data_IF_194553650351
#
_entry.id   IF_194553650351
#
_cell.length_a   1.000
_cell.length_b   1.000
_cell.length_c   1.000
_cell.angle_alpha   90.00
_cell.angle_beta   90.00
_cell.angle_gamma   90.00
#
_symmetry.space_group_name_H-M   'P 1'
#
loop_
_entity.id
_entity.type
_entity.pdbx_description
1 polymer ?
#
# COMPACT_ATOMS: atom_id res chain seq x y z
N UNK A 1 -28.16 33.43 -23.55
CA UNK A 1 -28.59 31.85 -22.31
C UNK A 1 -27.12 31.54 -22.19
N UNK A 2 -26.49 32.06 -20.97
CA UNK A 2 -25.50 31.84 -19.95
C UNK A 2 -25.29 30.22 -19.72
N UNK A 3 -24.53 29.15 -20.33
CA UNK A 3 -24.39 27.59 -19.72
C UNK A 3 -23.29 27.59 -18.77
N UNK A 4 -23.61 27.48 -17.42
CA UNK A 4 -22.56 27.21 -16.22
C UNK A 4 -22.22 25.95 -16.37
N UNK A 5 -20.62 26.37 -16.74
CA UNK A 5 -19.47 24.99 -15.64
C UNK A 5 -19.20 25.44 -14.51
N UNK A 6 -19.53 23.48 -14.11
CA UNK A 6 -19.39 23.89 -12.84
C UNK A 6 -17.72 23.44 -12.36
N UNK A 7 -17.53 24.25 -11.92
CA UNK A 7 -16.30 24.12 -10.77
C UNK A 7 -15.85 23.08 -10.37
N UNK A 8 -14.54 22.48 -11.00
CA UNK A 8 -13.49 21.76 -10.83
C UNK A 8 -12.07 23.15 -10.60
N UNK A 9 -12.08 23.82 -9.58
CA UNK A 9 -11.12 24.55 -9.46
C UNK A 9 -11.43 24.98 -8.09
N UNK A 10 -10.66 23.53 -6.69
CA UNK A 10 -10.56 24.18 -5.69
C UNK A 10 -10.12 22.85 -5.22
N UNK A 11 -8.68 22.42 -5.40
CA UNK A 11 -7.97 22.18 -4.38
C UNK A 11 -6.16 22.18 -5.04
N UNK A 12 -5.87 22.92 -5.28
CA UNK A 12 -4.38 23.65 -5.80
C UNK A 12 -3.88 24.08 -4.72
N UNK A 13 -2.90 24.08 -4.36
CA UNK A 13 -1.52 24.64 -3.10
C UNK A 13 -1.69 24.36 -1.54
N UNK A 14 -1.90 23.05 -1.05
CA UNK A 14 -0.65 23.38 -0.10
C UNK A 14 0.44 22.51 -0.74
N UNK A 15 0.93 22.05 -1.95
CA UNK A 15 2.24 21.19 -1.61
C UNK A 15 3.32 22.11 -2.06
N UNK A 16 3.26 23.24 -2.58
CA UNK A 16 4.16 23.61 -3.48
C UNK A 16 4.52 24.93 -1.98
N UNK A 17 3.88 25.17 -1.04
CA UNK A 17 4.76 26.02 0.23
C UNK A 17 5.32 25.24 1.09
N UNK A 18 5.63 24.19 1.21
CA UNK A 18 6.41 23.35 2.07
C UNK A 18 8.10 23.25 1.44
N UNK A 19 7.91 23.50 0.18
CA UNK A 19 9.28 23.46 -0.36
C UNK A 19 10.42 24.23 -0.42
N UNK A 20 10.17 25.86 0.61
CA UNK A 20 11.17 27.09 0.46
C UNK A 20 11.65 27.35 1.66
N UNK A 21 10.90 26.43 2.34
CA UNK A 21 11.78 26.64 4.04
C UNK A 21 13.01 25.61 4.17
N UNK A 22 13.84 24.91 3.59
CA UNK A 22 14.61 24.09 3.77
C UNK A 22 16.01 25.16 3.64
N UNK A 23 16.98 25.49 4.20
CA UNK A 23 18.55 26.03 3.90
C UNK A 23 18.77 25.14 3.15
N UNK A 24 19.49 25.90 2.14
CA UNK A 24 20.39 24.57 1.27
C UNK A 24 21.70 23.62 1.71
N UNK A 25 21.61 22.45 1.61
CA UNK A 25 22.67 21.72 2.08
C UNK A 25 23.24 21.69 0.77
N UNK A 26 24.54 22.14 0.98
CA UNK A 26 25.83 22.55 0.07
C UNK A 26 26.94 21.71 0.69
N UNK A 27 27.20 20.21 -0.17
CA UNK A 27 28.16 20.09 0.53
C UNK A 27 29.81 20.78 -0.04
N UNK A 28 30.57 20.87 0.61
CA UNK A 28 31.83 21.60 0.16
C UNK A 28 32.78 21.12 -0.66
N UNK A 29 33.43 21.89 -1.60
CA UNK A 29 34.19 21.54 -2.12
C UNK A 29 35.56 20.38 -1.49
N UNK A 30 35.39 19.47 -1.68
CA UNK A 30 36.73 18.87 -1.53
C UNK A 30 37.61 18.75 -2.47
N UNK A 31 38.66 19.71 -2.35
CA UNK A 31 39.84 20.63 -3.03
C UNK A 31 41.05 19.40 -3.43
N UNK A 32 41.13 19.92 -5.00
CA UNK A 32 42.18 18.87 -5.71
C UNK A 32 43.09 19.02 -5.08
N UNK A 33 43.72 18.17 -4.41
CA UNK A 33 45.26 17.67 -4.19
C UNK A 33 46.27 16.48 -5.38
N UNK A 34 46.50 17.31 -6.15
CA UNK A 34 47.30 16.47 -7.30
C UNK A 34 48.79 15.94 -6.25
N UNK A 35 49.07 14.94 -6.88
CA UNK A 35 50.52 14.10 -7.11
C UNK A 35 50.54 12.53 -7.48
N UNK A 36 50.68 11.98 -8.19
CA UNK A 36 52.07 11.41 -9.08
C UNK A 36 52.71 10.07 -8.30
N UNK A 37 52.34 9.34 -8.40
CA UNK A 37 53.70 8.35 -8.94
C UNK A 37 53.31 7.53 -7.90
N UNK A 38 53.33 5.77 -8.19
CA UNK A 38 54.48 4.49 -8.21
C UNK A 38 53.24 3.63 -8.29
N UNK A 39 54.08 2.53 -9.29
CA UNK A 39 53.59 1.36 -9.49
C UNK A 39 54.10 0.28 -8.67
N UNK A 40 53.24 -0.60 -7.80
CA UNK A 40 54.27 -1.66 -7.57
C UNK A 40 53.11 -2.80 -7.49
N UNK A 41 53.47 -4.21 -7.83
CA UNK A 41 52.85 -5.23 -8.04
C UNK A 41 53.46 -6.25 -6.88
N UNK A 42 51.97 -6.45 -5.71
CA UNK A 42 52.46 -7.48 -4.93
C UNK A 42 51.08 -8.09 -5.07
N UNK A 43 51.14 -9.43 -5.84
CA UNK A 43 50.14 -10.75 -5.42
C UNK A 43 50.20 -11.46 -3.54
N UNK A 44 49.31 -11.18 -2.74
CA UNK A 44 49.28 -12.02 -1.50
C UNK A 44 48.09 -12.21 -1.35
N UNK A 45 47.41 -13.46 -1.24
CA UNK A 45 46.25 -13.58 -0.95
C UNK A 45 45.47 -14.19 0.43
N UNK A 46 44.38 -13.26 0.21
CA UNK A 46 43.56 -13.09 1.55
C UNK A 46 42.53 -14.14 1.12
N UNK A 47 42.49 -15.26 1.62
CA UNK A 47 41.04 -16.11 1.67
C UNK A 47 40.27 -15.74 2.99
N UNK A 48 39.33 -14.64 2.80
CA UNK A 48 38.64 -13.96 4.03
C UNK A 48 37.37 -14.29 3.54
N UNK A 49 36.82 -15.05 4.00
CA UNK A 49 35.17 -15.09 4.36
C UNK A 49 34.11 -14.74 3.52
N UNK A 50 33.53 -14.90 2.83
CA UNK A 50 32.11 -14.96 2.03
C UNK A 50 31.31 -14.58 3.70
N UNK A 51 31.33 -13.98 4.36
CA UNK A 51 30.59 -13.94 5.49
C UNK A 51 29.12 -13.99 4.25
N UNK A 52 28.23 -15.08 4.66
CA UNK A 52 26.85 -14.71 4.16
C UNK A 52 26.25 -13.67 4.46
N UNK A 53 26.36 -12.70 4.12
CA UNK A 53 25.47 -11.51 4.52
C UNK A 53 24.11 -12.33 5.17
N UNK A 54 23.21 -11.98 6.48
CA UNK A 54 22.17 -12.56 6.82
C UNK A 54 21.16 -12.21 5.46
N UNK A 55 20.74 -14.31 5.26
CA UNK A 55 20.26 -14.16 4.05
C UNK A 55 18.75 -13.16 4.54
N UNK A 56 18.51 -11.74 3.46
CA UNK A 56 17.67 -11.11 3.65
C UNK A 56 16.50 -11.19 4.68
N UNK A 57 16.12 -11.29 5.96
CA UNK A 57 15.34 -12.09 6.96
C UNK A 57 13.94 -11.93 5.85
N UNK A 58 14.05 -13.49 5.12
CA UNK A 58 12.74 -13.47 3.96
C UNK A 58 11.71 -13.14 5.30
N UNK A 59 10.83 -12.16 4.42
CA UNK A 59 10.04 -11.25 4.85
C UNK A 59 8.49 -11.57 5.28
N UNK A 60 8.35 -11.68 6.65
CA UNK A 60 6.66 -12.97 6.89
C UNK A 60 5.55 -12.18 6.13
N UNK A 61 5.79 -10.97 5.80
CA UNK A 61 4.45 -10.60 5.47
C UNK A 61 4.60 -10.61 3.80
N UNK A 62 5.78 -10.67 3.25
CA UNK A 62 5.67 -11.03 1.52
C UNK A 62 5.31 -12.32 1.50
N UNK A 63 6.03 -13.23 2.40
CA UNK A 63 5.37 -14.85 2.50
C UNK A 63 4.23 -15.16 2.90
N UNK A 64 3.37 -14.51 3.52
CA UNK A 64 2.03 -14.30 3.73
C UNK A 64 0.95 -13.82 2.48
N UNK A 65 1.81 -12.61 2.17
CA UNK A 65 0.90 -11.95 0.74
C UNK A 65 0.37 -12.93 -0.03
N UNK A 66 2.29 -13.71 -0.45
CA UNK A 66 2.03 -14.61 -1.76
C UNK A 66 0.81 -15.88 -1.32
N UNK A 67 0.73 -16.21 -0.07
CA UNK A 67 -0.23 -17.29 -0.04
C UNK A 67 -1.82 -16.76 0.19
N UNK A 68 -2.10 -15.38 0.55
CA UNK A 68 -3.11 -14.86 0.55
C UNK A 68 -3.44 -14.33 -0.93
N UNK A 69 -2.53 -14.17 -1.65
CA UNK A 69 -2.90 -13.63 -3.47
C UNK A 69 -3.15 -15.16 -4.22
N UNK A 70 -2.55 -15.91 -3.81
CA UNK A 70 -2.73 -17.75 -4.37
C UNK A 70 -4.11 -17.89 -4.37
N UNK A 71 -4.62 -17.94 -3.11
CA UNK A 71 -5.98 -18.68 -2.23
C UNK A 71 -7.27 -17.27 -2.61
N UNK A 72 -7.08 -16.14 -3.17
CA UNK A 72 -8.03 -14.61 -3.02
C UNK A 72 -8.05 -14.29 -4.77
N UNK A 73 -7.32 -14.87 -4.88
CA UNK A 73 -6.93 -14.64 -6.52
C UNK A 73 -8.29 -15.22 -7.88
N UNK A 74 -8.69 -16.26 -7.42
CA UNK A 74 -10.12 -16.63 -7.94
C UNK A 74 -11.45 -15.71 -7.74
N UNK A 75 -11.41 -15.37 -6.51
CA UNK A 75 -12.41 -14.64 -6.05
C UNK A 75 -12.34 -13.46 -6.51
N UNK A 76 -10.85 -12.40 -6.59
CA UNK A 76 -10.38 -11.16 -7.58
C UNK A 76 -10.31 -10.99 -9.03
N UNK A 77 -10.62 -12.14 -9.62
CA UNK A 77 -10.85 -12.37 -10.86
C UNK A 77 -12.84 -12.11 -11.18
N UNK A 78 -13.80 -12.76 -10.20
CA UNK A 78 -15.23 -12.68 -9.79
C UNK A 78 -15.72 -10.90 -10.06
N UNK A 79 -14.66 -10.33 -9.20
CA UNK A 79 -15.17 -9.43 -8.92
C UNK A 79 -15.10 -8.26 -10.46
N UNK A 80 -16.28 -7.93 -10.80
CA UNK A 80 -16.74 -6.54 -11.84
C UNK A 80 -16.19 -5.25 -11.37
N UNK A 81 -14.77 -5.19 -11.92
CA UNK A 81 -13.85 -3.65 -11.01
C UNK A 81 -14.81 -2.68 -12.33
N UNK A 82 -15.44 -2.59 -13.10
CA UNK A 82 -16.35 -2.21 -13.81
C UNK A 82 -17.30 -1.06 -13.35
N UNK A 83 -17.94 -2.25 -12.33
CA UNK A 83 -19.46 -2.05 -11.79
C UNK A 83 -19.21 -0.42 -11.30
N UNK A 84 -20.16 0.56 -11.40
CA UNK A 84 -20.48 1.42 -10.89
C UNK A 84 -20.86 1.30 -9.73
N UNK A 85 -21.02 0.29 -9.10
CA UNK A 85 -21.44 0.28 -7.31
C UNK A 85 -20.03 1.07 -6.44
N UNK A 86 -19.22 0.60 -6.42
CA UNK A 86 -18.02 1.54 -6.14
C UNK A 86 -18.00 2.58 -5.72
N UNK A 87 -19.36 3.34 -6.59
CA UNK A 87 -18.63 4.94 -6.75
C UNK A 87 -19.76 5.23 -5.70
N UNK A 88 -20.76 4.84 -5.13
CA UNK A 88 -21.81 4.61 -4.47
C UNK A 88 -21.50 4.30 -2.93
N UNK A 89 -22.43 5.15 -2.05
CA UNK A 89 -22.67 4.71 -0.78
C UNK A 89 -23.99 5.03 -0.38
N UNK A 90 -24.71 3.88 -1.03
CA UNK A 90 -26.30 4.40 -0.68
C UNK A 90 -26.61 4.65 0.99
N UNK A 91 -27.40 6.14 0.66
CA UNK A 91 -28.27 6.88 2.33
C UNK A 91 -27.27 6.31 3.53
N UNK A 92 -26.03 6.45 3.09
CA UNK A 92 -25.23 7.09 4.31
C UNK A 92 -24.96 7.96 4.43
N UNK A 93 -24.88 8.42 5.73
CA UNK A 93 -24.54 9.71 6.47
C UNK A 93 -23.62 10.56 6.13
N UNK A 94 -23.26 11.69 5.48
CA UNK A 94 -22.00 12.33 5.08
C UNK A 94 -21.23 12.38 6.13
N UNK A 95 -21.83 13.25 7.87
CA UNK A 95 -20.82 13.68 8.90
C UNK A 95 -20.11 12.29 9.11
N UNK A 96 -20.85 10.90 9.13
CA UNK A 96 -20.06 9.38 9.83
C UNK A 96 -19.16 9.07 8.53
N UNK A 97 -19.80 9.57 7.60
CA UNK A 97 -18.71 9.40 6.47
C UNK A 97 -17.33 10.07 6.38
N UNK A 98 -17.36 11.33 6.00
CA UNK A 98 -16.49 12.48 6.93
C UNK A 98 -15.81 11.85 8.41
N UNK A 99 -16.12 11.51 9.27
CA UNK A 99 -15.49 10.96 10.33
C UNK A 99 -14.81 9.75 10.20
N UNK A 100 -15.14 8.96 9.49
CA UNK A 100 -14.63 7.69 8.97
C UNK A 100 -13.67 8.14 8.26
N UNK A 101 -13.40 9.04 7.58
CA UNK A 101 -12.24 9.32 6.55
C UNK A 101 -11.28 9.92 7.09
N UNK A 102 -11.52 10.66 8.54
CA UNK A 102 -10.66 11.05 9.45
C UNK A 102 -9.84 10.35 9.81
N UNK A 103 -11.02 9.32 10.56
CA UNK A 103 -9.90 7.81 11.14
C UNK A 103 -8.71 7.30 10.27
N UNK A 104 -9.16 6.89 8.76
CA UNK A 104 -8.13 6.98 7.94
C UNK A 104 -7.11 7.87 7.57
N UNK A 105 -7.13 9.47 7.69
CA UNK A 105 -6.21 9.89 7.66
C UNK A 105 -5.26 9.81 8.82
N UNK A 106 -5.78 10.00 10.00
CA UNK A 106 -4.96 9.52 11.17
C UNK A 106 -4.19 8.48 11.52
N UNK A 107 -4.45 7.23 10.60
CA UNK A 107 -3.61 6.38 10.16
C UNK A 107 -2.44 6.48 9.18
N UNK A 108 -3.21 7.33 7.92
CA UNK A 108 -2.48 7.32 6.88
C UNK A 108 -1.03 8.11 7.32
N UNK A 109 -0.93 9.25 8.10
CA UNK A 109 -0.47 10.46 8.92
C UNK A 109 0.65 9.71 9.67
N UNK A 110 0.31 8.86 10.33
CA UNK A 110 1.01 7.16 11.08
C UNK A 110 1.99 6.54 10.19
N UNK A 111 1.81 5.98 9.52
CA UNK A 111 2.24 4.88 8.62
C UNK A 111 3.75 5.76 8.21
N UNK A 112 4.41 4.61 8.25
CA UNK A 112 6.02 4.73 8.05
C UNK A 112 6.20 5.02 6.23
N UNK A 113 6.65 6.05 6.07
CA UNK A 113 6.74 6.96 4.80
C UNK A 113 7.36 6.02 3.34
N UNK A 114 8.28 5.06 4.13
CA UNK A 114 9.00 4.10 2.56
C UNK A 114 8.04 3.27 2.73
N UNK A 115 7.50 2.33 3.53
CA UNK A 115 6.13 1.48 3.21
C UNK A 115 5.10 2.41 2.48
N UNK A 116 4.05 3.51 2.53
CA UNK A 116 3.43 4.21 2.28
C UNK A 116 3.81 4.42 0.66
N UNK A 117 5.39 4.83 0.70
CA UNK A 117 5.75 4.97 -0.90
C UNK A 117 5.99 3.47 -1.98
N UNK A 118 6.09 2.49 -1.03
CA UNK A 118 5.86 1.28 -1.94
C UNK A 118 4.63 0.68 -2.18
N UNK A 119 3.65 1.31 -1.39
CA UNK A 119 2.18 0.28 -1.67
C UNK A 119 2.01 1.53 -2.65
N UNK A 120 2.12 2.89 -2.99
CA UNK A 120 1.96 3.86 -3.82
C UNK A 120 1.95 3.53 -5.33
N UNK A 121 4.03 3.27 -5.41
CA UNK A 121 4.48 2.51 -6.54
C UNK A 121 3.69 1.35 -6.94
N UNK A 122 3.36 0.15 -5.97
CA UNK A 122 2.71 -1.04 -6.40
C UNK A 122 1.56 -1.22 -7.21
N UNK A 123 0.66 0.21 -6.63
CA UNK A 123 -0.48 0.00 -7.01
C UNK A 123 -0.33 0.91 -8.42
N UNK A 124 0.37 2.00 -8.55
CA UNK A 124 0.79 2.49 -9.78
C UNK A 124 0.93 1.45 -10.89
N UNK A 125 2.19 0.41 -10.38
CA UNK A 125 2.83 -0.17 -11.69
C UNK A 125 1.58 -1.45 -11.79
N UNK A 126 0.61 -1.85 -11.04
CA UNK A 126 -0.45 -2.76 -11.48
C UNK A 126 -1.56 -2.04 -12.42
N UNK A 127 -1.79 -0.89 -12.24
CA UNK A 127 -2.76 -0.03 -13.08
C UNK A 127 -1.94 0.16 -14.65
N UNK A 128 -0.43 -0.07 -14.93
CA UNK A 128 0.20 -0.49 -16.34
C UNK A 128 -0.78 -1.46 -16.59
N UNK A 129 -0.67 -2.50 -15.85
CA UNK A 129 -0.78 -4.14 -16.39
C UNK A 129 -2.24 -4.71 -16.56
N UNK A 130 -3.20 -3.10 -15.91
CA UNK A 130 -4.77 -3.96 -15.69
C UNK A 130 -5.32 -4.13 -17.30
N UNK A 131 -6.09 -5.30 -17.08
CA UNK A 131 -6.60 -5.61 -18.60
C UNK A 131 -8.37 -5.18 -19.04
N UNK A 132 -8.79 -5.81 -19.79
CA UNK A 132 -9.78 -4.72 -20.15
C UNK A 132 -11.20 -4.83 -19.32
N UNK A 133 -11.14 -5.48 -18.61
CA UNK A 133 -12.20 -6.27 -17.11
C UNK A 133 -12.03 -5.19 -15.82
N UNK A 134 -10.82 -4.45 -15.82
CA UNK A 134 -9.75 -3.89 -14.90
C UNK A 134 -9.15 -4.96 -14.02
N UNK A 135 -8.37 -6.11 -14.70
CA UNK A 135 -8.41 -7.23 -13.77
C UNK A 135 -6.84 -7.01 -13.68
N UNK A 136 -6.04 -7.42 -12.76
CA UNK A 136 -4.72 -7.14 -12.30
C UNK A 136 -3.97 -8.51 -12.24
N UNK A 137 -2.70 -8.55 -13.09
CA UNK A 137 -1.73 -10.36 -12.95
C UNK A 137 -1.75 -10.74 -11.16
N UNK A 138 -1.56 -11.45 -11.09
CA UNK A 138 -1.22 -12.34 -9.83
C UNK A 138 -0.06 -11.91 -9.04
N UNK A 139 1.21 -11.29 -10.12
CA UNK A 139 2.34 -10.36 -9.11
C UNK A 139 2.53 -9.46 -8.79
N UNK A 140 1.22 -8.73 -9.39
CA UNK A 140 1.12 -7.16 -9.16
C UNK A 140 0.08 -7.64 -7.39
N UNK A 141 -0.90 -8.15 -7.66
CA UNK A 141 -1.74 -8.67 -6.23
C UNK A 141 -0.82 -8.97 -5.69
N UNK A 142 0.03 -9.85 -5.86
CA UNK A 142 1.16 -10.41 -4.21
C UNK A 142 1.56 -8.87 -4.04
N UNK A 143 2.15 -8.26 -5.45
CA UNK A 143 3.33 -7.05 -4.66
C UNK A 143 2.37 -6.47 -3.61
N UNK A 144 0.89 -5.75 -3.95
CA UNK A 144 0.14 -5.11 -3.43
C UNK A 144 -0.58 -5.59 -1.99
N UNK A 145 -0.69 -6.77 -2.14
CA UNK A 145 -0.75 -7.26 -0.67
C UNK A 145 0.12 -7.21 0.39
N UNK A 146 1.34 -7.17 -0.03
CA UNK A 146 2.64 -7.25 0.26
C UNK A 146 2.89 -6.27 1.06
N UNK A 147 2.76 -5.01 0.47
CA UNK A 147 2.52 -3.62 0.36
C UNK A 147 1.69 -3.09 1.78
N UNK A 148 0.36 -3.54 1.14
CA UNK A 148 -0.27 -2.89 2.49
C UNK A 148 0.06 -3.68 3.67
N UNK A 149 0.11 -5.01 3.91
CA UNK A 149 0.54 -5.60 4.84
C UNK A 149 1.86 -4.43 5.42
N UNK A 150 2.64 -3.88 5.03
CA UNK A 150 3.84 -3.51 5.04
C UNK A 150 3.48 -2.03 6.18
N UNK A 151 2.22 -1.62 5.23
CA UNK A 151 1.61 -0.12 5.84
C UNK A 151 0.55 -0.48 7.20
N UNK A 152 0.39 -1.54 6.94
CA UNK A 152 -0.82 -1.56 8.36
C UNK A 152 0.24 -2.31 9.61
N UNK A 153 1.36 -2.95 9.76
CA UNK A 153 2.06 -2.95 10.42
C UNK A 153 3.04 -1.87 10.92
N UNK A 154 2.95 -0.92 10.24
CA UNK A 154 3.61 0.19 10.34
C UNK A 154 3.00 0.82 11.60
N UNK A 155 1.78 1.05 11.78
CA UNK A 155 0.71 1.91 12.86
C UNK A 155 0.85 0.98 14.22
N UNK A 156 0.44 1.66 14.73
CA UNK A 156 -0.46 1.14 16.07
C UNK A 156 -1.91 0.23 15.76
N UNK A 157 -2.15 -0.58 16.54
CA UNK A 157 -3.17 -1.64 16.51
C UNK A 157 -4.14 -1.00 16.45
N UNK A 158 -4.34 -0.26 17.37
CA UNK A 158 -5.37 0.81 17.81
C UNK A 158 -5.48 1.71 16.76
N UNK A 159 -4.93 2.24 15.92
CA UNK A 159 -5.15 2.98 15.07
C UNK A 159 -5.76 2.41 14.06
N UNK A 160 -5.63 0.97 13.26
CA UNK A 160 -6.21 -0.25 12.24
C UNK A 160 -7.72 0.12 13.03
N UNK A 161 -8.08 -0.57 14.00
CA UNK A 161 -9.30 -0.27 14.78
C UNK A 161 -10.21 0.43 14.46
N UNK A 162 -9.42 1.69 15.10
CA UNK A 162 -10.30 3.24 14.98
C UNK A 162 -11.34 3.15 13.43
N UNK A 163 -10.10 3.33 12.31
CA UNK A 163 -10.20 3.08 10.68
C UNK A 163 -11.88 1.95 10.37
N UNK A 164 -11.45 0.88 11.14
CA UNK A 164 -12.10 -0.45 11.05
C UNK A 164 -13.60 -0.31 11.55
N UNK A 165 -13.67 0.21 12.55
CA UNK A 165 -14.91 0.62 13.50
C UNK A 165 -15.63 1.72 13.10
N UNK A 166 -15.07 2.70 12.18
CA UNK A 166 -15.30 4.10 12.19
C UNK A 166 -15.80 3.16 10.48
N UNK A 167 -15.98 2.79 9.96
CA UNK A 167 -16.57 2.65 8.38
C UNK A 167 -17.60 1.42 8.82
N UNK A 168 -17.36 0.60 9.69
CA UNK A 168 -18.54 -0.44 9.75
C UNK A 168 -19.83 0.27 10.37
N UNK A 169 -19.41 1.26 10.94
CA UNK A 169 -20.26 2.20 11.16
C UNK A 169 -21.60 3.02 10.12
N UNK A 170 -20.71 3.29 9.24
CA UNK A 170 -20.93 3.88 7.98
C UNK A 170 -21.88 2.95 6.84
N UNK A 171 -20.62 1.17 6.84
CA UNK A 171 -21.37 0.74 6.23
C UNK A 171 -22.27 -0.49 7.08
N UNK A 172 -23.39 -0.44 6.16
CA UNK A 172 -24.47 -1.70 6.95
C UNK A 172 -23.59 -2.94 6.51
N UNK A 173 -22.95 -3.68 7.12
CA UNK A 173 -22.39 -5.21 6.74
C UNK A 173 -23.61 -6.15 6.00
N UNK A 174 -24.88 -6.16 7.09
CA UNK A 174 -25.69 -7.19 6.77
C UNK A 174 -26.26 -6.95 5.45
N UNK A 175 -26.65 -5.65 4.90
CA UNK A 175 -26.98 -4.88 3.35
C UNK A 175 -25.70 -5.04 2.61
N UNK A 176 -24.51 -4.55 2.69
CA UNK A 176 -23.45 -4.59 1.62
C UNK A 176 -22.74 -5.49 1.75
N UNK A 177 -22.44 -6.53 2.91
CA UNK A 177 -21.50 -7.74 2.41
C UNK A 177 -22.71 -8.62 1.95
N UNK A 178 -23.86 -8.36 2.12
CA UNK A 178 -24.63 -9.78 1.72
C UNK A 178 -24.99 -9.53 0.09
N UNK A 179 -24.61 -8.39 -0.37
CA UNK A 179 -24.95 -7.94 -1.68
C UNK A 179 -24.05 -8.48 -2.54
N UNK A 180 -22.68 -7.75 -2.36
CA UNK A 180 -20.83 -7.94 -2.36
C UNK A 180 -21.08 -9.77 -2.94
N UNK A 181 -21.45 -9.89 -1.61
CA UNK A 181 -20.86 -11.68 -1.70
C UNK A 181 -22.01 -12.48 -2.54
N UNK A 182 -22.90 -11.96 -3.13
CA UNK A 182 -23.93 -12.69 -3.82
C UNK A 182 -23.56 -12.19 -5.31
N UNK A 183 -22.82 -11.30 -5.74
CA UNK A 183 -22.05 -11.57 -7.07
C UNK A 183 -20.37 -12.00 -7.39
N UNK A 184 -20.46 -12.90 -6.55
CA UNK A 184 -19.42 -13.50 -6.79
C UNK A 184 -19.43 -15.30 -6.25
N UNK A 185 -18.91 -16.22 -6.50
CA UNK A 185 -18.74 -17.69 -6.23
C UNK A 185 -18.38 -17.32 -4.56
N UNK A 186 -19.65 -18.17 -3.90
CA UNK A 186 -19.67 -17.63 -2.44
C UNK A 186 -18.20 -18.71 -1.73
N UNK A 187 -18.17 -20.09 -2.63
CA UNK A 187 -17.31 -20.52 -1.89
C UNK A 187 -15.53 -20.19 -1.95
N UNK A 188 -15.54 -19.58 -3.03
CA UNK A 188 -14.10 -18.28 -3.66
C UNK A 188 -14.17 -17.05 -2.65
N UNK A 189 -14.94 -16.71 -2.20
CA UNK A 189 -15.42 -15.54 -1.16
C UNK A 189 -15.19 -16.22 -0.04
N UNK A 190 -15.35 -16.97 -0.03
CA UNK A 190 -14.75 -17.50 2.24
C UNK A 190 -13.70 -18.18 2.10
N UNK A 191 -13.00 -19.24 1.12
CA UNK A 191 -11.44 -19.21 0.67
C UNK A 191 -10.36 -18.03 0.95
N UNK A 192 -10.99 -16.61 0.22
CA UNK A 192 -10.71 -15.34 0.33
C UNK A 192 -10.32 -15.40 1.90
N UNK A 193 -11.81 -14.95 2.30
CA UNK A 193 -12.02 -14.17 3.55
C UNK A 193 -10.68 -15.13 4.58
N UNK A 194 -10.75 -16.57 4.33
CA UNK A 194 -9.85 -17.35 5.42
C UNK A 194 -9.05 -17.01 5.12
N UNK A 195 -8.42 -17.28 4.04
CA UNK A 195 -6.70 -16.76 3.67
C UNK A 195 -6.61 -15.59 4.75
N UNK A 196 -7.56 -14.26 4.21
CA UNK A 196 -6.78 -12.97 4.76
C UNK A 196 -6.85 -13.09 6.74
N UNK A 197 -7.82 -14.06 7.00
CA UNK A 197 -7.73 -14.29 8.86
C UNK A 197 -6.04 -14.79 8.46
N UNK A 198 -5.62 -15.54 7.76
CA UNK A 198 -4.26 -15.88 8.48
C UNK A 198 -3.13 -14.82 7.93
N UNK A 199 -3.17 -14.26 6.37
CA UNK A 199 -2.56 -13.17 6.54
C UNK A 199 -2.35 -12.04 7.70
N UNK A 200 -4.02 -11.61 8.08
CA UNK A 200 -3.92 -10.47 9.17
C UNK A 200 -3.26 -11.06 10.48
N UNK A 201 -3.31 -12.15 10.94
CA UNK A 201 -2.43 -12.78 11.98
C UNK A 201 -0.61 -12.66 11.88
N UNK A 202 0.20 -12.58 10.81
CA UNK A 202 1.03 -12.44 10.49
C UNK A 202 1.47 -11.14 10.68
N UNK A 203 0.48 -9.80 10.03
CA UNK A 203 0.84 -8.29 9.95
C UNK A 203 0.84 -8.26 11.00
N UNK A 204 -0.43 -8.94 12.26
CA UNK A 204 -0.56 -8.48 13.47
C UNK A 204 0.90 -8.74 14.43
N UNK A 205 1.40 -9.84 14.15
CA UNK A 205 2.60 -10.31 14.84
C UNK A 205 4.13 -9.29 14.66
N UNK A 206 3.76 -9.01 13.44
CA UNK A 206 5.24 -7.96 12.56
C UNK A 206 4.74 -6.52 13.17
N UNK A 207 3.85 -6.34 13.56
CA UNK A 207 2.86 -4.92 13.74
C UNK A 207 3.95 -4.16 15.15
N UNK A 208 3.97 -2.62 14.73
CA UNK A 208 4.57 -1.94 15.73
C UNK A 208 3.74 -1.21 16.90
#
# INVERSE_FOLDING_TARGET
MVKLLPCVVAMVAVVALCNLWMPAFVPPPAGQSLRHGVHMSTAVGAAAVLGAAPAAFADKIDDAATKLSAASYPFLKEIDWTSPVYGTLPRANPVKVLQAINKALVMGASMDSAALKKGVLAHASAIEHVDDKGMIPLPDYEAINAAIGHMVASVPRKQVLDVYYAFADVVKKDEVGAYMKSLVNSIDAEEAYKAFWEFKDVVAAEQR
#
